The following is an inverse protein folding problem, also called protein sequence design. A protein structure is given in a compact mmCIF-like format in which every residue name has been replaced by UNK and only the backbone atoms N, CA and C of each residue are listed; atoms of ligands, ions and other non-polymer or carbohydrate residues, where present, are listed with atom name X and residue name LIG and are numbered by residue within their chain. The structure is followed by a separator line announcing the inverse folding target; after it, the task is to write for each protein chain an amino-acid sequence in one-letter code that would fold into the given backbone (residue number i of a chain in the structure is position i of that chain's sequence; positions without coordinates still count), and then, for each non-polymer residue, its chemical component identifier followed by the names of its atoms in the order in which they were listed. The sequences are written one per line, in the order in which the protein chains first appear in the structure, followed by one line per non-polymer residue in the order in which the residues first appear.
data_IF_199325639944
#
_entry.id   IF_199325639944
#
_cell.length_a   1.000
_cell.length_b   1.000
_cell.length_c   1.000
_cell.angle_alpha   90.00
_cell.angle_beta   90.00
_cell.angle_gamma   90.00
#
_symmetry.space_group_name_H-M   'P 1'
#
loop_
_entity.id
_entity.type
_entity.pdbx_description
1 polymer ?
#
# COMPACT_ATOMS: atom_id res chain seq x y z
N UNK A 1 -12.96 -1.14 -12.81
CA UNK A 1 -12.15 -2.03 -11.78
C UNK A 1 -10.85 -2.41 -12.43
N UNK A 2 -9.89 -1.88 -13.42
CA UNK A 2 -9.04 -2.76 -13.52
C UNK A 2 -7.79 -2.23 -12.96
N UNK A 3 -7.00 -1.02 -12.56
CA UNK A 3 -6.04 -0.31 -12.12
C UNK A 3 -5.25 -0.61 -11.08
N UNK A 4 -6.34 -0.42 -10.16
CA UNK A 4 -5.96 -0.71 -8.74
C UNK A 4 -5.58 -2.30 -8.52
N UNK A 5 -6.67 -3.27 -9.07
CA UNK A 5 -5.91 -4.51 -8.81
C UNK A 5 -4.69 -4.50 -9.15
N UNK A 6 -4.69 -4.38 -10.43
CA UNK A 6 -2.97 -4.64 -11.38
C UNK A 6 -2.05 -4.50 -10.44
N UNK A 7 -2.18 -3.15 -9.55
CA UNK A 7 -1.69 -1.94 -8.74
C UNK A 7 -1.32 -3.40 -7.40
N UNK A 8 -2.26 -4.07 -6.73
CA UNK A 8 -2.36 -5.18 -5.86
C UNK A 8 -0.80 -5.76 -5.99
N UNK A 9 -1.10 -6.51 -6.83
CA UNK A 9 0.35 -7.43 -7.22
C UNK A 9 0.99 -6.65 -6.56
N UNK A 10 2.17 -5.84 -7.83
CA UNK A 10 2.86 -4.85 -7.44
C UNK A 10 3.26 -4.41 -5.83
N UNK A 11 2.17 -4.12 -5.29
CA UNK A 11 2.06 -3.87 -3.50
C UNK A 11 2.26 -5.06 -2.64
N UNK A 12 1.97 -6.46 -3.15
CA UNK A 12 1.97 -7.40 -2.45
C UNK A 12 3.19 -7.96 -2.89
N UNK A 13 4.16 -7.65 -3.88
CA UNK A 13 5.56 -7.85 -3.76
C UNK A 13 6.17 -7.23 -2.92
N UNK A 14 6.12 -5.60 -3.48
CA UNK A 14 6.70 -4.81 -2.39
C UNK A 14 6.50 -4.70 -0.66
N UNK A 15 5.37 -5.44 -0.37
CA UNK A 15 4.82 -5.23 0.82
C UNK A 15 4.61 -6.82 1.13
N UNK A 16 5.32 -7.65 1.43
CA UNK A 16 5.12 -9.70 1.35
C UNK A 16 4.67 -9.81 2.86
N UNK A 17 4.52 -9.11 3.38
CA UNK A 17 3.43 -9.17 5.21
C UNK A 17 2.17 -8.61 4.64
N UNK A 18 1.81 -8.27 3.53
CA UNK A 18 0.38 -7.51 3.29
C UNK A 18 -0.14 -8.36 2.38
N UNK A 19 -1.38 -8.43 2.40
CA UNK A 19 -2.65 -9.31 1.74
C UNK A 19 -2.83 -8.64 0.87
N UNK A 20 -3.44 -9.23 -0.67
CA UNK A 20 -4.20 -8.57 -1.50
C UNK A 20 -5.27 -7.85 -0.90
N UNK A 21 -5.73 -8.86 -0.55
CA UNK A 21 -7.44 -8.32 0.00
C UNK A 21 -7.22 -7.27 0.69
N UNK A 22 -5.97 -7.01 1.99
CA UNK A 22 -5.88 -5.82 2.47
C UNK A 22 -5.38 -4.90 1.87
N UNK A 23 -4.94 -4.93 0.73
CA UNK A 23 -4.71 -3.97 -0.29
C UNK A 23 -5.71 -3.41 -1.15
N UNK A 24 -6.67 -4.50 -1.55
CA UNK A 24 -7.98 -4.27 -1.88
C UNK A 24 -8.98 -3.52 -1.39
N UNK A 25 -8.88 -3.68 0.27
CA UNK A 25 -9.89 -3.20 0.92
C UNK A 25 -9.46 -1.43 0.96
N UNK A 26 -7.86 -1.49 0.96
CA UNK A 26 -7.30 -0.16 0.88
C UNK A 26 -8.20 1.39 -0.34
N UNK A 27 -8.36 0.43 -1.53
CA UNK A 27 -8.88 1.02 -2.44
C UNK A 27 -8.49 2.30 -3.13
N UNK A 28 -6.97 2.51 -2.75
CA UNK A 28 -5.59 2.94 -3.14
C UNK A 28 -5.88 4.41 -2.23
N UNK A 29 -6.53 4.44 -1.38
CA UNK A 29 -6.57 5.44 -0.56
C UNK A 29 -5.17 5.00 0.17
N UNK A 30 -4.53 6.68 0.37
CA UNK A 30 -2.89 6.77 1.13
C UNK A 30 -3.42 6.20 2.51
N UNK A 31 -4.26 6.88 3.18
CA UNK A 31 -4.65 6.90 4.83
C UNK A 31 -4.79 5.37 5.48
N UNK A 32 -5.37 4.78 4.88
CA UNK A 32 -5.60 3.48 5.33
C UNK A 32 -4.34 2.10 4.59
N UNK A 33 -3.60 2.58 3.87
CA UNK A 33 -2.33 1.90 3.11
C UNK A 33 -0.99 2.18 4.92
N UNK A 34 -1.40 3.54 4.57
CA UNK A 34 -0.20 3.89 5.95
C UNK A 34 -0.73 3.19 7.67
N UNK A 35 -1.74 2.87 7.85
CA UNK A 35 -2.25 2.58 8.99
C UNK A 35 -2.04 1.05 8.93
N UNK A 36 -2.20 0.44 7.85
CA UNK A 36 -1.82 -0.99 7.52
C UNK A 36 -0.23 -1.32 7.36
N UNK A 37 0.54 -0.63 6.89
CA UNK A 37 1.91 -1.13 6.48
C UNK A 37 2.35 -0.37 8.25
N UNK A 38 2.21 0.81 8.65
CA UNK A 38 2.36 0.74 9.88
C UNK A 38 2.36 -0.32 11.21
N UNK A 39 1.13 -0.94 11.49
CA UNK A 39 0.62 -1.94 12.24
C UNK A 39 1.58 -3.17 11.47
N UNK A 40 1.57 -3.57 10.74
CA UNK A 40 2.42 -4.92 9.57
C UNK A 40 3.90 -4.66 9.57
N UNK A 41 3.86 -3.90 9.41
CA UNK A 41 5.66 -3.57 9.38
C UNK A 41 6.33 -3.00 11.07
N UNK A 42 5.58 -2.88 11.88
CA UNK A 42 5.86 -1.90 13.25
C UNK A 42 6.48 -0.94 12.94
N UNK A 43 6.55 -0.21 12.14
CA UNK A 43 7.20 1.23 11.93
C UNK A 43 6.36 2.20 12.04
N UNK A 44 7.62 2.91 12.11
CA UNK A 44 6.58 4.87 12.87
C UNK A 44 5.97 5.43 11.03
N UNK A 45 4.47 6.08 11.83
CA UNK A 45 3.77 6.77 10.53
C UNK A 45 4.39 7.35 9.74
N UNK A 46 5.53 7.92 9.44
CA UNK A 46 6.24 9.10 8.85
C UNK A 46 6.66 7.57 7.97
N UNK A 47 7.66 6.82 8.31
CA UNK A 47 7.98 6.00 7.29
C UNK A 47 7.12 5.24 6.46
N UNK A 48 6.06 4.64 6.92
CA UNK A 48 4.68 3.96 6.38
C UNK A 48 4.17 5.17 5.44
N UNK A 49 4.37 6.42 5.64
CA UNK A 49 3.39 7.36 4.93
C UNK A 49 4.58 7.29 3.38
N UNK A 50 6.06 7.81 4.00
CA UNK A 50 7.11 7.80 2.32
C UNK A 50 6.57 6.48 1.70
N UNK A 51 7.16 5.10 2.33
CA UNK A 51 6.60 4.05 1.51
C UNK A 51 5.21 3.99 0.59
N UNK A 52 4.16 4.49 1.26
CA UNK A 52 2.90 4.87 0.61
C UNK A 52 2.71 5.59 -0.08
N UNK A 53 3.57 6.75 0.22
CA UNK A 53 3.42 8.06 -1.27
C UNK A 53 4.56 7.51 -2.17
N UNK A 54 5.74 7.25 -1.97
CA UNK A 54 6.40 6.37 -3.18
C UNK A 54 5.61 5.71 -3.60
N UNK A 55 4.99 4.71 -3.40
CA UNK A 55 3.88 3.40 -3.91
C UNK A 55 3.04 4.22 -5.02
N UNK A 56 1.92 4.88 -4.28
CA UNK A 56 1.16 5.91 -4.91
C UNK A 56 1.58 6.28 -6.21
N UNK A 57 2.94 7.36 -6.14
CA UNK A 57 3.40 8.02 -7.26
C UNK A 57 3.87 7.63 -8.19
N UNK A 58 4.51 6.29 -8.39
CA UNK A 58 4.52 5.26 -8.96
C UNK A 58 3.16 4.65 -9.75
N UNK A 59 2.08 4.99 -9.31
CA UNK A 59 1.10 4.37 -9.66
C UNK A 59 0.60 5.33 -10.38
N UNK A 60 0.59 6.48 -10.30
CA UNK A 60 0.05 7.59 -11.51
C UNK A 60 0.95 8.15 -12.37
N UNK A 61 1.91 7.33 -12.44
CA UNK A 61 2.79 7.46 -14.08
C UNK A 61 3.14 7.01 -14.99
#
# INVERSE_FOLDING_TARGET
MGKWKQHILSAKITWSRLTEDELLKCGGQVGRLVALVQERYAIVRAEAYRQVKVFIGRLQR
#
